data_IF_621011925947
#
_entry.id   IF_621011925947
#
_cell.length_a   1.000
_cell.length_b   1.000
_cell.length_c   1.000
_cell.angle_alpha   90.00
_cell.angle_beta   90.00
_cell.angle_gamma   90.00
#
_symmetry.space_group_name_H-M   'P 1'
#
loop_
_entity.id
_entity.type
_entity.pdbx_description
1 polymer ?
#
# COMPACT_ATOMS: atom_id res chain seq x y z
N UNK A 1 -1.49 10.27 7.47
CA UNK A 1 -0.65 9.50 7.15
C UNK A 1 -0.31 8.33 6.10
N UNK A 2 0.49 8.48 5.35
CA UNK A 2 1.00 7.63 4.43
C UNK A 2 1.65 6.54 4.92
N UNK A 3 0.61 5.41 5.04
CA UNK A 3 0.92 3.75 5.02
C UNK A 3 0.85 3.20 3.79
N UNK A 4 2.77 2.59 3.97
CA UNK A 4 2.92 1.25 3.06
C UNK A 4 2.95 0.24 3.15
N UNK A 5 2.88 -0.45 2.48
CA UNK A 5 2.51 -2.61 2.70
C UNK A 5 3.46 -3.17 1.79
N UNK A 6 4.33 -4.10 2.26
CA UNK A 6 5.11 -4.77 1.50
C UNK A 6 3.93 -6.17 1.31
N UNK A 7 4.26 -6.15 -0.20
CA UNK A 7 3.59 -6.93 -1.27
C UNK A 7 3.66 -8.81 -0.38
N UNK A 8 4.95 -8.75 -0.49
CA UNK A 8 5.66 -10.21 -0.24
C UNK A 8 5.07 -10.28 1.13
N UNK A 9 5.51 -9.94 2.09
CA UNK A 9 5.37 -10.38 3.81
C UNK A 9 4.33 -9.84 3.94
N UNK A 10 3.44 -8.50 3.37
CA UNK A 10 2.42 -7.69 4.07
C UNK A 10 2.49 -7.26 5.23
N UNK A 11 3.97 -6.86 5.62
CA UNK A 11 4.48 -5.88 6.87
C UNK A 11 3.93 -4.25 6.51
N UNK A 12 3.83 -3.46 6.95
CA UNK A 12 3.00 -2.19 7.48
C UNK A 12 3.74 -1.19 7.95
N UNK A 13 3.94 -0.16 7.09
CA UNK A 13 5.25 0.97 7.30
C UNK A 13 4.75 2.43 7.57
N UNK A 14 4.65 3.32 8.45
CA UNK A 14 4.66 4.73 8.30
C UNK A 14 5.41 5.26 7.17
N UNK A 15 6.86 5.07 7.14
CA UNK A 15 7.68 5.98 6.33
C UNK A 15 7.80 5.13 5.26
N UNK A 16 7.85 6.75 4.22
CA UNK A 16 8.16 6.53 2.80
C UNK A 16 9.67 6.19 2.41
N UNK A 17 10.49 6.65 3.37
CA UNK A 17 12.06 6.69 3.30
C UNK A 17 12.77 5.27 2.99
N UNK A 18 11.69 4.62 3.18
CA UNK A 18 12.41 2.89 3.00
C UNK A 18 12.02 2.69 1.81
N UNK A 19 13.35 2.83 0.30
CA UNK A 19 13.14 1.75 -0.82
C UNK A 19 12.66 0.03 -0.33
N UNK A 20 13.25 -0.54 0.58
CA UNK A 20 13.73 -1.89 0.69
C UNK A 20 12.67 -2.47 2.19
N UNK A 21 11.75 -3.25 1.85
CA UNK A 21 10.81 -3.47 3.22
C UNK A 21 12.00 -4.13 4.20
N UNK A 22 11.69 -3.34 5.52
CA UNK A 22 12.44 -4.16 6.55
C UNK A 22 12.68 -5.43 7.24
N UNK A 23 11.60 -6.03 7.27
CA UNK A 23 11.45 -7.08 7.33
C UNK A 23 12.16 -8.51 6.36
N UNK A 24 11.63 -8.03 5.41
CA UNK A 24 12.54 -9.15 4.04
C UNK A 24 13.61 -8.80 3.33
N UNK A 25 13.41 -7.69 3.16
CA UNK A 25 14.78 -6.96 2.20
C UNK A 25 14.50 -6.76 0.77
N UNK A 26 13.13 -6.80 0.49
CA UNK A 26 12.24 -7.40 -0.71
C UNK A 26 11.93 -5.70 -0.89
N UNK A 27 12.64 -5.11 -2.36
CA UNK A 27 11.61 -3.45 -3.11
C UNK A 27 10.38 -4.00 -3.71
N UNK A 28 9.15 -4.18 -2.76
CA UNK A 28 8.16 -4.30 -2.95
C UNK A 28 7.09 -3.73 -2.42
N UNK A 29 7.44 -2.65 -1.56
CA UNK A 29 6.74 -1.37 -0.62
C UNK A 29 5.97 -0.84 -1.62
N UNK A 30 4.53 -0.94 -1.32
CA UNK A 30 4.15 -0.69 -1.94
C UNK A 30 2.98 1.05 -0.93
N UNK A 31 2.53 1.95 -2.00
CA UNK A 31 1.52 3.32 -0.82
C UNK A 31 0.31 2.11 -0.32
N UNK A 32 -0.26 2.46 1.12
CA UNK A 32 -1.38 1.76 1.10
C UNK A 32 -2.71 2.59 0.41
N UNK A 33 -3.52 2.59 -0.68
CA UNK A 33 -4.21 3.41 -1.13
C UNK A 33 -5.15 3.71 0.31
N UNK A 34 -5.85 5.05 0.39
CA UNK A 34 -6.71 5.56 1.34
C UNK A 34 -7.91 4.65 1.20
N UNK A 35 -8.82 4.58 2.44
CA UNK A 35 -10.36 3.77 2.00
C UNK A 35 -10.86 4.61 0.88
N UNK A 36 -11.10 5.90 1.21
CA UNK A 36 -11.69 7.35 0.13
C UNK A 36 -11.00 6.97 -1.26
N UNK A 37 -10.27 6.25 -1.16
CA UNK A 37 -9.72 5.78 -2.69
C UNK A 37 -9.94 4.23 -3.29
N UNK A 38 -10.22 3.61 -2.19
CA UNK A 38 -10.53 2.30 -2.35
C UNK A 38 -12.20 2.37 -2.71
N UNK A 39 -12.98 3.22 -1.90
CA UNK A 39 -14.25 2.94 -2.17
C UNK A 39 -14.47 3.57 -3.78
N UNK A 40 -13.72 4.40 -3.95
CA UNK A 40 -14.21 5.48 -5.21
C UNK A 40 -13.48 4.49 -6.52
N UNK A 41 -12.42 3.51 -6.64
CA UNK A 41 -12.10 2.16 -7.50
C UNK A 41 -13.23 1.34 -7.19
N UNK A 42 -13.97 1.13 -6.20
CA UNK A 42 -15.15 -0.31 -6.17
C UNK A 42 -16.24 0.67 -7.20
N UNK A 43 -16.44 1.79 -6.82
CA UNK A 43 -17.34 2.70 -7.20
C UNK A 43 -17.41 2.63 -8.87
N UNK A 44 -16.18 2.96 -9.39
CA UNK A 44 -16.22 3.15 -10.93
C UNK A 44 -16.38 1.79 -11.28
N UNK A 45 -15.24 0.82 -10.99
CA UNK A 45 -16.04 -0.97 -11.18
C UNK A 45 -17.17 -1.12 -11.22
N UNK A 46 -18.21 -0.49 -10.32
CA UNK A 46 -19.78 -0.99 -10.08
C UNK A 46 -20.77 -0.52 -10.96
N UNK A 47 -19.74 0.62 -11.65
CA UNK A 47 -20.77 1.59 -12.41
C UNK A 47 -20.71 1.69 -13.99
N UNK A 48 -19.34 0.60 -14.40
CA UNK A 48 -19.21 0.29 -15.86
C UNK A 48 -20.04 -0.80 -16.47
#
# INVERSE_FOLDING_TARGET
MVKYICRHCKFRCETNKLSECPYCGRDTLEKEKSAEELLSDINNILNE
#
